data_IF_837152295084
#
_entry.id   IF_837152295084
#
_cell.length_a   1.000
_cell.length_b   1.000
_cell.length_c   1.000
_cell.angle_alpha   90.00
_cell.angle_beta   90.00
_cell.angle_gamma   90.00
#
_symmetry.space_group_name_H-M   'P 1'
#
loop_
_entity.id
_entity.type
_entity.pdbx_description
1 polymer ?
#
# COMPACT_ATOMS: atom_id res chain seq x y z
N UNK A 1 15.34 -20.36 10.01
CA UNK A 1 15.19 -18.95 9.27
C UNK A 1 14.19 -18.18 10.14
N UNK A 2 14.62 -16.78 10.32
CA UNK A 2 13.15 -16.27 11.30
C UNK A 2 12.91 -15.02 9.73
N UNK A 3 11.57 -15.25 10.01
CA UNK A 3 10.63 -14.12 9.03
C UNK A 3 9.39 -13.78 9.51
N UNK A 4 8.76 -12.97 8.87
CA UNK A 4 7.34 -12.30 8.98
C UNK A 4 7.78 -11.40 10.30
N UNK A 5 6.67 -11.09 10.81
CA UNK A 5 6.60 -9.70 11.82
C UNK A 5 7.74 -9.81 13.08
N UNK A 6 7.94 -11.68 13.30
CA UNK A 6 9.05 -11.56 13.76
C UNK A 6 10.56 -10.58 13.76
N UNK A 7 10.93 -11.03 12.54
CA UNK A 7 11.92 -10.70 11.34
C UNK A 7 11.78 -9.36 11.35
N UNK A 8 10.90 -8.30 10.70
CA UNK A 8 10.40 -6.77 10.41
C UNK A 8 9.17 -6.32 10.91
N UNK A 9 9.51 -5.14 10.75
CA UNK A 9 8.28 -4.42 10.91
C UNK A 9 7.25 -3.99 9.32
N UNK A 10 6.43 -4.33 9.62
CA UNK A 10 4.92 -4.33 8.56
C UNK A 10 3.95 -2.72 9.38
N UNK A 11 3.90 -2.16 8.25
CA UNK A 11 3.29 -0.81 8.21
C UNK A 11 2.18 -0.87 7.19
N UNK A 12 1.06 -0.38 7.37
CA UNK A 12 0.15 -0.20 6.40
C UNK A 12 0.01 0.92 5.21
N UNK A 13 0.09 0.60 3.88
CA UNK A 13 0.04 1.46 2.96
C UNK A 13 1.75 1.19 2.60
N UNK A 14 2.56 0.85 3.35
CA UNK A 14 3.49 0.20 2.21
C UNK A 14 4.50 -0.17 1.23
N UNK A 15 3.26 -1.06 0.51
CA UNK A 15 3.44 -1.66 -1.05
C UNK A 15 2.45 -0.56 -1.85
N UNK A 16 2.15 0.87 -1.97
CA UNK A 16 1.43 1.13 -2.72
C UNK A 16 1.78 0.72 -4.26
N UNK A 17 3.30 1.04 -4.44
CA UNK A 17 3.32 0.47 -5.94
C UNK A 17 2.87 -0.88 -6.30
N UNK A 18 3.28 -1.81 -5.10
CA UNK A 18 2.64 -3.08 -5.13
C UNK A 18 1.20 -3.47 -5.69
N UNK A 19 0.98 -2.70 -5.19
CA UNK A 19 -0.87 -2.50 -4.62
C UNK A 19 -1.53 -2.04 -6.01
N UNK A 20 -0.66 -1.59 -7.34
CA UNK A 20 -1.12 -0.54 -8.03
C UNK A 20 -0.38 -1.06 -8.97
N UNK A 21 0.39 -0.19 -9.88
CA UNK A 21 0.52 -0.38 -11.55
C UNK A 21 1.89 -1.36 -11.55
N UNK A 22 2.70 -1.85 -10.39
CA UNK A 22 3.77 -2.73 -10.67
C UNK A 22 5.08 -1.75 -11.07
N UNK A 23 5.21 -0.44 -10.93
CA UNK A 23 5.91 0.21 -11.79
C UNK A 23 5.94 0.99 -12.82
N UNK A 24 4.69 0.57 -13.75
CA UNK A 24 4.69 0.93 -15.02
C UNK A 24 4.04 1.76 -15.24
N UNK A 25 3.33 2.63 -14.67
CA UNK A 25 2.80 3.63 -14.22
C UNK A 25 3.38 4.98 -13.14
N UNK A 26 2.72 6.36 -13.54
CA UNK A 26 3.33 7.39 -12.38
C UNK A 26 1.51 7.22 -10.88
N UNK A 27 2.24 7.17 -9.97
CA UNK A 27 1.19 6.67 -8.54
C UNK A 27 1.61 8.35 -7.87
N UNK A 28 -0.44 8.47 -7.51
CA UNK A 28 -0.27 9.49 -6.39
C UNK A 28 0.02 9.91 -5.14
N UNK A 29 0.50 8.48 -4.64
CA UNK A 29 1.10 8.12 -3.44
C UNK A 29 0.17 8.09 -2.18
N UNK A 30 -1.32 7.97 -2.64
CA UNK A 30 -2.29 7.42 -1.84
C UNK A 30 -1.99 6.11 -1.62
N UNK A 31 -2.27 5.54 -0.32
CA UNK A 31 -2.84 4.12 0.15
C UNK A 31 -4.10 3.68 0.31
N UNK A 32 -4.62 2.65 -0.02
CA UNK A 32 -5.95 2.11 0.05
C UNK A 32 -6.25 1.15 1.08
N UNK A 33 -5.28 0.32 1.98
CA UNK A 33 -6.05 -0.17 3.12
C UNK A 33 -6.03 0.97 4.33
N UNK A 34 -6.76 0.56 5.19
CA UNK A 34 -7.47 1.19 6.02
C UNK A 34 -8.43 2.89 6.03
N UNK A 35 -8.69 3.08 4.38
CA UNK A 35 -9.57 4.04 4.41
C UNK A 35 -10.81 3.32 3.92
N UNK A 36 -11.89 4.09 4.19
CA UNK A 36 -13.54 3.85 3.79
C UNK A 36 -13.35 4.25 2.38
N UNK A 37 -14.63 3.81 1.55
CA UNK A 37 -14.72 4.30 0.08
C UNK A 37 -15.14 5.93 -0.61
N UNK A 38 -15.33 6.48 0.81
CA UNK A 38 -15.18 8.07 0.89
C UNK A 38 -13.63 9.04 0.56
N UNK A 39 -12.54 8.05 0.79
CA UNK A 39 -11.46 8.29 0.88
C UNK A 39 -11.16 8.75 -0.59
N UNK A 40 -10.70 10.14 -1.30
CA UNK A 40 -9.98 10.18 -3.02
C UNK A 40 -8.92 9.27 -3.58
N UNK A 41 -7.99 8.84 -2.05
CA UNK A 41 -6.85 8.05 -2.56
C UNK A 41 -7.21 6.78 -3.04
N UNK A 42 -8.73 6.21 -2.48
CA UNK A 42 -8.87 4.87 -2.98
C UNK A 42 -10.08 4.59 -3.81
N UNK A 43 -11.06 5.43 -4.32
CA UNK A 43 -12.36 6.05 -4.55
C UNK A 43 -11.49 6.21 -6.16
N UNK A 44 -11.14 6.88 -6.40
CA UNK A 44 -10.61 7.62 -7.90
C UNK A 44 -9.60 7.10 -8.82
#
# INVERSE_FOLDING_TARGET
>A
VVGGPMGDCGLTGRKIIVDTYGGSGRHGGGCFSGKDPSKVDRSA
#
